data_IF_615143275497
#
_entry.id   IF_615143275497
#
_cell.length_a   1.000
_cell.length_b   1.000
_cell.length_c   1.000
_cell.angle_alpha   90.00
_cell.angle_beta   90.00
_cell.angle_gamma   90.00
#
_symmetry.space_group_name_H-M   'P 1'
#
loop_
_entity.id
_entity.type
_entity.pdbx_description
1 polymer ?
#
# COMPACT_ATOMS: atom_id res chain seq x y z
N UNK A 1 -20.30 -21.59 -44.12
CA UNK A 1 -19.99 -20.47 -44.10
C UNK A 1 -18.35 -20.81 -43.48
N UNK A 2 -17.26 -21.14 -44.46
CA UNK A 2 -16.12 -20.97 -43.63
C UNK A 2 -15.09 -20.21 -43.10
N UNK A 3 -14.71 -19.73 -41.85
CA UNK A 3 -14.04 -19.36 -41.27
C UNK A 3 -12.41 -19.83 -41.83
N UNK A 4 -11.59 -19.36 -42.13
CA UNK A 4 -10.35 -19.48 -41.92
C UNK A 4 -9.38 -18.73 -40.88
N UNK A 5 -9.27 -19.61 -39.97
CA UNK A 5 -7.80 -18.90 -38.69
C UNK A 5 -6.45 -18.69 -39.36
N UNK A 6 -5.78 -17.63 -39.25
CA UNK A 6 -4.73 -17.38 -39.34
C UNK A 6 -3.40 -18.25 -38.41
N UNK A 7 -2.38 -18.95 -39.39
CA UNK A 7 -1.55 -19.88 -37.78
C UNK A 7 -0.66 -18.47 -37.44
N UNK A 8 0.39 -18.88 -36.64
CA UNK A 8 1.11 -17.94 -35.99
C UNK A 8 2.55 -17.73 -36.76
N UNK A 9 2.22 -16.09 -36.47
CA UNK A 9 3.55 -15.13 -37.15
C UNK A 9 4.86 -15.81 -36.91
N UNK A 10 5.10 -16.34 -36.03
CA UNK A 10 6.63 -17.40 -36.00
C UNK A 10 6.75 -18.41 -36.48
N UNK A 11 5.56 -18.76 -37.79
CA UNK A 11 5.76 -20.18 -37.99
C UNK A 11 6.94 -20.23 -39.49
N UNK A 12 7.85 -21.16 -38.79
CA UNK A 12 8.98 -21.03 -39.92
C UNK A 12 8.24 -22.50 -40.78
N UNK A 13 7.60 -21.89 -41.66
CA UNK A 13 7.18 -22.85 -43.48
C UNK A 13 8.32 -23.09 -44.17
N UNK A 14 9.09 -23.32 -43.95
CA UNK A 14 9.78 -23.90 -45.32
C UNK A 14 10.84 -23.07 -45.78
N UNK A 15 11.00 -21.91 -45.02
CA UNK A 15 12.42 -21.51 -45.44
C UNK A 15 13.03 -20.82 -44.17
N UNK A 16 14.57 -21.09 -44.37
CA UNK A 16 15.58 -20.42 -43.25
C UNK A 16 15.04 -18.74 -42.62
N UNK A 17 14.62 -17.99 -43.48
CA UNK A 17 14.11 -16.41 -42.46
C UNK A 17 12.91 -16.42 -42.06
N UNK A 18 12.35 -15.94 -40.70
CA UNK A 18 11.23 -15.54 -40.08
C UNK A 18 10.73 -14.18 -40.41
N UNK A 19 9.44 -13.98 -40.92
CA UNK A 19 9.05 -12.60 -41.40
C UNK A 19 9.66 -11.66 -40.32
N UNK A 20 9.75 -11.80 -39.06
CA UNK A 20 10.10 -11.38 -37.85
C UNK A 20 11.42 -10.98 -38.19
N UNK A 21 12.70 -11.79 -38.72
CA UNK A 21 13.70 -11.24 -38.83
C UNK A 21 14.08 -10.34 -40.54
N UNK A 22 13.03 -10.26 -41.06
CA UNK A 22 13.19 -9.34 -42.38
C UNK A 22 12.45 -8.66 -41.77
N UNK A 23 11.80 -8.18 -40.81
CA UNK A 23 11.47 -6.43 -40.78
C UNK A 23 12.24 -6.10 -39.39
N UNK A 24 12.43 -5.00 -39.62
CA UNK A 24 13.18 -4.06 -39.11
C UNK A 24 12.20 -3.47 -37.93
N UNK A 25 12.74 -3.24 -36.84
CA UNK A 25 11.65 -2.60 -35.53
C UNK A 25 11.02 -1.70 -36.05
N UNK A 26 11.37 -0.99 -36.72
CA UNK A 26 10.42 0.42 -37.20
C UNK A 26 9.26 -0.30 -38.20
N UNK A 27 9.40 -1.49 -38.37
CA UNK A 27 7.93 -2.03 -39.30
C UNK A 27 6.51 -1.57 -38.80
N UNK A 28 5.59 -1.21 -39.80
CA UNK A 28 3.94 -1.01 -39.18
C UNK A 28 3.65 -1.66 -38.90
N UNK A 29 4.05 -2.95 -38.92
CA UNK A 29 3.37 -3.98 -38.53
C UNK A 29 3.40 -4.31 -37.07
N UNK A 30 4.71 -4.21 -36.41
CA UNK A 30 4.82 -3.66 -35.44
C UNK A 30 4.16 -3.04 -34.65
N UNK A 31 3.18 -2.29 -35.17
CA UNK A 31 2.30 -1.35 -34.59
C UNK A 31 0.99 -1.94 -34.00
N UNK A 32 0.59 -2.77 -35.08
CA UNK A 32 -0.52 -4.15 -34.15
C UNK A 32 0.14 -4.84 -32.81
N UNK A 33 1.21 -5.03 -32.79
CA UNK A 33 1.83 -5.74 -31.56
C UNK A 33 2.16 -5.00 -30.74
N UNK A 34 2.94 -3.76 -30.86
CA UNK A 34 2.42 -2.29 -29.88
C UNK A 34 1.00 -2.22 -29.09
N UNK A 35 0.05 -2.73 -29.96
CA UNK A 35 -1.59 -1.75 -29.98
C UNK A 35 -1.77 -3.25 -29.16
N UNK A 36 -1.96 -4.07 -29.41
CA UNK A 36 -2.35 -5.25 -28.63
C UNK A 36 -1.71 -5.85 -27.62
N UNK A 37 -0.14 -5.57 -27.53
CA UNK A 37 0.30 -5.43 -25.68
C UNK A 37 -0.19 -4.44 -24.80
N UNK A 38 -0.72 -2.81 -25.67
CA UNK A 38 -1.15 -1.76 -24.87
C UNK A 38 -2.63 -2.43 -24.31
N UNK A 39 -3.30 -3.06 -25.19
CA UNK A 39 -5.03 -3.72 -24.85
C UNK A 39 -4.92 -4.83 -23.90
N UNK A 40 -3.87 -5.27 -24.08
CA UNK A 40 -3.49 -7.03 -22.83
C UNK A 40 -3.04 -5.95 -21.42
N UNK A 41 -2.05 -4.62 -22.03
CA UNK A 41 -2.00 -4.38 -20.07
C UNK A 41 -3.27 -3.48 -19.75
N UNK A 42 -4.23 -3.11 -21.01
CA UNK A 42 -5.71 -2.05 -20.37
C UNK A 42 -6.45 -3.75 -19.57
N UNK A 43 -6.47 -4.46 -20.24
CA UNK A 43 -7.66 -5.38 -19.72
C UNK A 43 -7.04 -5.92 -18.28
N UNK A 44 -5.46 -6.02 -18.32
CA UNK A 44 -4.45 -5.93 -16.89
C UNK A 44 -5.24 -5.42 -15.55
N UNK A 45 -4.98 -3.95 -15.96
CA UNK A 45 -5.23 -2.44 -14.83
C UNK A 45 -6.68 -2.61 -14.39
N UNK A 46 -7.62 -2.78 -15.59
CA UNK A 46 -9.20 -2.89 -15.33
C UNK A 46 -9.44 -4.47 -14.77
N UNK A 47 -8.92 -5.71 -14.65
CA UNK A 47 -9.20 -6.53 -13.88
C UNK A 47 -8.36 -6.32 -12.22
N UNK A 48 -7.11 -5.42 -12.23
CA UNK A 48 -6.55 -5.03 -11.11
C UNK A 48 -7.84 -4.17 -9.58
N UNK A 49 -7.95 -3.11 -11.01
CA UNK A 49 -9.36 -2.45 -10.27
C UNK A 49 -10.39 -2.72 -9.77
N UNK A 50 -11.14 -4.20 -10.67
CA UNK A 50 -12.01 -4.80 -10.36
C UNK A 50 -11.84 -5.49 -9.05
N UNK A 51 -10.54 -5.70 -8.73
CA UNK A 51 -10.23 -6.76 -7.68
C UNK A 51 -10.33 -6.01 -6.16
N UNK A 52 -9.70 -4.84 -6.54
CA UNK A 52 -9.57 -3.58 -5.82
C UNK A 52 -10.80 -3.45 -5.17
N UNK A 53 -11.90 -3.35 -6.62
CA UNK A 53 -13.07 -2.47 -5.88
C UNK A 53 -13.93 -3.71 -5.02
N UNK A 54 -14.08 -4.90 -5.66
CA UNK A 54 -14.29 -5.88 -4.35
C UNK A 54 -13.93 -6.18 -3.25
N UNK A 55 -12.14 -6.10 -3.06
CA UNK A 55 -12.28 -6.08 -1.84
C UNK A 55 -12.46 -4.66 -0.69
N UNK A 56 -12.77 -3.59 -1.48
CA UNK A 56 -13.53 -2.13 -0.85
C UNK A 56 -15.02 -2.77 -0.26
N UNK A 57 -15.72 -3.24 -1.15
CA UNK A 57 -16.73 -3.99 -1.17
C UNK A 57 -17.34 -5.13 0.23
N UNK A 58 -16.45 -5.30 -0.30
CA UNK A 58 -15.80 -7.17 1.18
C UNK A 58 -15.78 -6.63 2.41
N UNK A 59 -14.90 -5.90 2.31
CA UNK A 59 -14.69 -4.98 3.93
C UNK A 59 -15.13 -3.92 4.31
N UNK A 60 -15.82 -3.07 3.52
CA UNK A 60 -17.34 -1.91 3.73
C UNK A 60 -15.82 -0.98 4.22
N UNK A 61 -14.83 -0.70 4.06
CA UNK A 61 -13.93 0.35 4.11
C UNK A 61 -14.07 0.98 2.63
N UNK A 62 -13.91 2.71 3.03
CA UNK A 62 -13.79 3.40 1.71
C UNK A 62 -12.79 3.68 0.99
N UNK A 63 -11.52 3.24 2.09
CA UNK A 63 -10.04 3.17 1.40
C UNK A 63 -9.23 1.58 2.18
N UNK A 64 -8.32 1.22 0.84
CA UNK A 64 -7.13 0.33 0.66
C UNK A 64 -5.93 1.01 0.77
N UNK A 65 -5.42 0.84 1.88
CA UNK A 65 -3.74 1.24 2.07
C UNK A 65 -3.16 0.06 1.11
N UNK A 66 -1.94 0.19 0.25
CA UNK A 66 -1.02 -0.58 -0.70
C UNK A 66 0.39 0.03 -0.59
N UNK A 67 1.01 -0.66 -0.68
CA UNK A 67 2.87 -0.28 -0.50
C UNK A 67 2.75 -0.13 1.16
N UNK A 68 2.18 0.37 1.55
CA UNK A 68 2.71 0.45 3.42
C UNK A 68 2.19 -0.55 4.45
N UNK A 69 2.66 -1.05 4.83
CA UNK A 69 2.28 -1.96 5.75
C UNK A 69 1.93 -1.54 7.36
N UNK A 70 2.06 -0.65 7.25
CA UNK A 70 2.00 0.37 8.89
C UNK A 70 0.82 1.57 9.00
N UNK A 71 1.03 1.86 7.34
CA UNK A 71 -0.48 2.59 7.90
C UNK A 71 -1.77 2.36 7.69
N UNK A 72 -2.94 3.16 7.98
CA UNK A 72 -3.92 2.75 7.97
C UNK A 72 -4.98 3.93 7.51
N UNK A 73 -6.19 3.89 7.07
CA UNK A 73 -7.39 4.54 6.97
C UNK A 73 -7.56 5.33 7.87
N UNK A 74 -7.32 6.68 8.67
CA UNK A 74 -7.55 6.98 9.71
C UNK A 74 -8.89 7.45 9.84
N UNK A 75 -10.07 7.05 10.29
CA UNK A 75 -11.38 7.85 10.45
C UNK A 75 -11.07 10.16 10.65
N UNK A 76 -9.92 10.40 11.57
CA UNK A 76 -9.34 11.41 12.03
C UNK A 76 -8.83 12.08 10.62
N UNK A 77 -8.53 11.48 9.91
CA UNK A 77 -8.40 12.15 8.62
C UNK A 77 -8.84 11.66 7.33
N UNK A 78 -10.87 11.80 7.16
CA UNK A 78 -11.70 11.50 6.83
C UNK A 78 -11.12 9.77 5.51
N UNK A 79 -10.66 8.98 6.50
CA UNK A 79 -10.25 7.71 5.62
C UNK A 79 -8.77 7.65 4.81
N UNK A 80 -8.27 9.06 5.10
CA UNK A 80 -6.56 8.63 4.40
C UNK A 80 -5.92 8.04 5.11
N UNK A 81 -4.40 7.52 4.24
CA UNK A 81 -3.46 6.97 5.16
C UNK A 81 -3.13 7.61 5.93
N UNK A 82 -2.82 7.22 7.23
CA UNK A 82 -1.90 7.46 8.04
C UNK A 82 -1.05 6.53 9.45
N UNK A 83 -0.80 7.05 9.75
CA UNK A 83 0.17 6.45 11.16
C UNK A 83 -0.38 6.70 12.71
N UNK A 84 -0.45 5.77 13.10
CA UNK A 84 -0.46 6.10 14.92
C UNK A 84 0.64 5.94 15.48
N UNK A 85 1.26 7.21 15.67
CA UNK A 85 2.58 7.01 16.44
C UNK A 85 2.54 7.68 17.74
N UNK A 86 2.31 6.64 18.77
CA UNK A 86 2.93 6.58 19.95
C UNK A 86 4.27 7.29 20.79
N UNK A 87 4.40 8.62 21.71
CA UNK A 87 5.44 8.68 21.99
C UNK A 87 5.59 8.78 23.65
N UNK A 88 6.40 8.62 24.46
CA UNK A 88 6.35 9.29 25.50
C UNK A 88 7.53 9.97 25.59
N UNK A 89 7.24 11.54 26.66
CA UNK A 89 7.73 12.63 26.88
C UNK A 89 8.65 12.64 28.05
N UNK A 90 9.44 12.89 28.61
CA UNK A 90 9.99 12.99 30.06
C UNK A 90 9.76 13.78 30.30
N UNK A 91 9.50 14.89 31.83
CA UNK A 91 8.48 16.25 31.71
C UNK A 91 9.86 17.19 32.15
N UNK A 92 10.70 16.55 32.83
CA UNK A 92 12.16 17.20 33.34
C UNK A 92 13.29 17.94 32.30
N UNK A 93 13.69 16.56 31.78
CA UNK A 93 14.59 16.69 30.53
C UNK A 93 13.82 16.88 28.51
N UNK A 94 12.52 17.39 28.72
CA UNK A 94 11.90 16.86 27.15
C UNK A 94 12.36 15.83 26.49
N UNK A 95 13.12 15.07 26.89
CA UNK A 95 13.06 13.99 25.67
C UNK A 95 12.50 13.03 25.58
N UNK A 96 12.26 12.51 24.09
CA UNK A 96 11.76 11.02 23.77
C UNK A 96 12.43 10.14 24.49
N UNK A 97 11.42 9.34 25.45
CA UNK A 97 11.94 8.16 26.28
C UNK A 97 12.02 6.97 25.39
N UNK A 98 10.58 6.82 24.72
CA UNK A 98 10.15 5.68 23.21
C UNK A 98 8.84 6.56 22.62
N UNK A 99 9.01 5.61 21.72
CA UNK A 99 7.92 5.74 20.54
C UNK A 99 7.53 3.84 19.78
N UNK A 100 6.40 4.32 19.61
CA UNK A 100 5.84 3.04 19.07
C UNK A 100 4.96 3.49 17.82
N UNK A 101 5.24 2.93 16.55
CA UNK A 101 3.99 3.24 15.33
C UNK A 101 3.23 1.96 15.70
N UNK A 102 1.59 2.18 16.14
CA UNK A 102 0.54 1.47 16.20
C UNK A 102 -0.44 1.38 14.88
N UNK A 103 -0.14 0.06 14.59
CA UNK A 103 -0.88 -0.31 13.53
C UNK A 103 -2.09 -0.52 13.32
N UNK A 104 -3.35 -0.27 14.57
CA UNK A 104 -4.05 -0.17 14.71
C UNK A 104 -5.03 1.68 14.39
N UNK A 105 -6.45 1.45 14.07
CA UNK A 105 -6.84 2.89 13.38
C UNK A 105 -7.12 3.95 14.87
N UNK A 106 -7.11 2.96 15.84
CA UNK A 106 -7.58 4.21 16.99
C UNK A 106 -6.21 4.23 17.91
N UNK A 107 -6.08 5.16 18.82
CA UNK A 107 -4.82 5.10 20.07
C UNK A 107 -5.91 4.58 21.21
N UNK A 108 -7.13 4.42 21.45
CA UNK A 108 -7.30 3.78 22.09
C UNK A 108 -6.47 2.53 22.82
N UNK A 109 -6.13 2.50 24.21
CA UNK A 109 -5.87 1.25 25.00
C UNK A 109 -3.85 1.50 24.65
N UNK A 110 -3.40 2.76 24.39
CA UNK A 110 -1.93 2.09 23.75
C UNK A 110 -1.12 3.42 24.81
N UNK A 111 -2.07 3.64 25.62
CA UNK A 111 -1.09 4.56 27.22
C UNK A 111 -0.60 3.80 27.71
N UNK A 112 -1.35 2.59 28.59
CA UNK A 112 -0.42 1.51 29.57
C UNK A 112 0.74 1.25 29.00
N UNK A 113 0.71 0.63 27.60
CA UNK A 113 1.88 0.27 27.40
C UNK A 113 2.92 1.09 26.87
N UNK A 114 3.01 2.15 26.41
CA UNK A 114 3.46 3.56 26.50
C UNK A 114 4.15 3.85 27.35
N UNK A 115 3.46 3.62 28.91
CA UNK A 115 3.26 4.15 29.92
C UNK A 115 4.84 2.88 30.60
N UNK A 116 4.53 1.76 30.15
CA UNK A 116 5.30 0.51 30.68
C UNK A 116 6.97 0.61 29.91
N UNK A 117 6.62 0.66 28.85
CA UNK A 117 7.66 1.11 27.82
C UNK A 117 8.83 1.80 28.59
N UNK A 118 8.19 3.53 28.79
CA UNK A 118 9.01 4.20 29.35
C UNK A 118 9.09 4.39 30.71
N UNK A 119 8.85 3.55 31.20
CA UNK A 119 9.18 3.35 32.89
C UNK A 119 10.30 2.20 32.90
N UNK A 120 10.56 1.37 31.66
CA UNK A 120 11.68 0.20 31.63
C UNK A 120 12.62 1.23 31.20
N UNK A 121 12.57 2.13 30.36
CA UNK A 121 13.57 2.86 29.64
C UNK A 121 14.12 4.11 30.83
N UNK A 122 13.40 4.27 31.43
CA UNK A 122 13.95 5.05 32.44
C UNK A 122 14.46 4.89 34.36
N UNK A 123 14.43 3.60 34.06
CA UNK A 123 14.31 2.39 35.06
C UNK A 123 13.64 3.55 36.11
N UNK A 124 12.63 4.00 36.16
CA UNK A 124 11.70 4.36 37.23
C UNK A 124 10.16 4.29 36.80
N UNK A 125 9.62 4.14 38.23
CA UNK A 125 8.29 3.97 38.29
C UNK A 125 7.35 5.39 37.76
N UNK A 126 6.51 4.91 36.58
CA UNK A 126 5.24 5.98 36.09
C UNK A 126 4.23 6.12 36.55
N UNK A 127 4.02 7.57 36.70
CA UNK A 127 2.63 7.50 37.24
C UNK A 127 1.72 8.49 35.60
N UNK A 128 0.54 7.81 34.97
CA UNK A 128 -0.18 8.49 33.72
C UNK A 128 -0.70 9.76 34.64
N UNK A 129 -0.57 10.78 33.73
CA UNK A 129 -1.18 11.88 33.98
C UNK A 129 -2.41 12.17 32.87
N UNK A 130 -3.62 11.57 32.20
CA UNK A 130 -4.33 12.28 31.06
C UNK A 130 -4.83 13.80 31.64
N UNK A 131 -4.62 14.27 30.34
CA UNK A 131 -5.27 15.91 30.62
C UNK A 131 -6.24 15.46 29.48
N UNK A 132 -7.71 16.19 30.08
CA UNK A 132 -9.17 16.45 29.04
C UNK A 132 -8.78 17.13 28.16
N UNK A 133 -7.85 18.09 27.74
CA UNK A 133 -7.48 19.03 26.63
C UNK A 133 -6.47 18.59 25.82
N UNK A 134 -6.74 18.03 25.05
CA UNK A 134 -5.40 17.63 24.21
C UNK A 134 -4.78 16.55 24.47
N UNK A 135 -4.45 15.56 23.38
CA UNK A 135 -3.82 14.28 23.79
C UNK A 135 -2.29 14.35 24.08
N UNK A 136 -2.19 15.03 25.08
CA UNK A 136 -0.71 14.88 26.27
C UNK A 136 -1.05 14.11 27.40
N UNK A 137 -0.05 12.74 27.36
CA UNK A 137 -0.01 12.24 28.56
C UNK A 137 1.43 12.44 29.16
N UNK A 138 1.49 13.45 31.04
CA UNK A 138 2.28 13.64 31.04
C UNK A 138 2.65 13.19 32.62
N UNK A 139 4.15 12.30 31.94
CA UNK A 139 4.62 11.49 33.50
C UNK A 139 4.79 12.05 34.31
N UNK A 140 4.27 12.39 36.07
CA UNK A 140 4.46 12.70 36.60
C UNK A 140 5.93 11.55 37.64
#
# INVERSE_FOLDING_TARGET
MGHRRGQDRGQATLFPLMLDELEGQDALVRVVDAWVQALERLKAEGRAIANEAQQLMRSGASTIVSGEPAARPMRSLDSWPGYNLQTAVEMQSHLIVTHEVVCETSAQRQLQPMAEAASRALEQPWTLKVSPATWRSTVR
#
